data_IF_783893044441
#
_entry.id   IF_783893044441
#
_cell.length_a   1.000
_cell.length_b   1.000
_cell.length_c   1.000
_cell.angle_alpha   90.00
_cell.angle_beta   90.00
_cell.angle_gamma   90.00
#
_symmetry.space_group_name_H-M   'P 1'
#
loop_
_entity.id
_entity.type
_entity.pdbx_description
1 polymer ?
#
# COMPACT_ATOMS: atom_id res chain seq x y z
N UNK A 1 11.05 -44.98 -16.63
CA UNK A 1 10.82 -46.18 -15.98
C UNK A 1 9.07 -45.34 -15.97
N UNK A 2 8.60 -45.68 -17.16
CA UNK A 2 7.38 -46.84 -17.66
C UNK A 2 6.17 -46.25 -16.59
N UNK A 3 5.18 -46.20 -17.53
CA UNK A 3 3.90 -46.68 -17.90
C UNK A 3 3.23 -47.72 -17.18
N UNK A 4 2.19 -48.37 -16.34
CA UNK A 4 1.95 -49.46 -15.76
C UNK A 4 0.81 -48.69 -14.72
N UNK A 5 -0.98 -48.86 -14.21
CA UNK A 5 -1.36 -49.87 -14.87
C UNK A 5 -3.08 -48.51 -15.22
N UNK A 6 -3.91 -49.90 -15.95
CA UNK A 6 -5.09 -49.41 -16.42
C UNK A 6 -6.30 -49.66 -15.68
N UNK A 7 -7.09 -49.07 -15.89
CA UNK A 7 -8.76 -49.58 -16.38
C UNK A 7 -10.11 -48.49 -16.75
N UNK A 8 -10.32 -48.75 -17.74
CA UNK A 8 -11.70 -47.62 -18.33
C UNK A 8 -12.49 -47.90 -17.59
N UNK A 9 -13.84 -47.29 -17.11
CA UNK A 9 -15.09 -47.63 -16.73
C UNK A 9 -16.23 -46.15 -17.73
N UNK A 10 -17.36 -47.32 -17.43
CA UNK A 10 -18.22 -47.30 -18.91
C UNK A 10 -18.72 -46.21 -19.31
N UNK A 11 -19.15 -46.27 -20.44
CA UNK A 11 -20.31 -46.11 -21.52
C UNK A 11 -21.74 -46.24 -20.76
N UNK A 12 -22.97 -45.58 -20.70
CA UNK A 12 -23.91 -46.01 -20.21
C UNK A 12 -24.74 -45.55 -21.11
N UNK A 13 -25.41 -46.77 -22.21
CA UNK A 13 -26.14 -46.15 -22.82
C UNK A 13 -27.52 -46.40 -22.69
N UNK A 14 -28.66 -45.37 -22.37
CA UNK A 14 -29.73 -45.90 -21.68
C UNK A 14 -30.78 -46.14 -22.74
N UNK A 15 -31.27 -47.66 -22.25
CA UNK A 15 -32.27 -48.13 -23.28
C UNK A 15 -33.81 -47.50 -22.66
N UNK A 16 -34.25 -46.77 -22.65
CA UNK A 16 -36.06 -46.48 -23.49
C UNK A 16 -36.10 -45.65 -23.35
N UNK A 17 -36.29 -44.39 -24.90
CA UNK A 17 -37.04 -43.60 -25.38
C UNK A 17 -38.49 -43.20 -24.54
N UNK A 18 -38.56 -43.26 -23.48
CA UNK A 18 -39.85 -43.05 -22.81
C UNK A 18 -40.12 -41.71 -22.44
N UNK A 19 -40.81 -40.52 -23.16
CA UNK A 19 -40.98 -39.27 -22.94
C UNK A 19 -42.13 -39.43 -21.83
N UNK A 20 -41.85 -39.16 -20.49
CA UNK A 20 -42.61 -38.75 -19.51
C UNK A 20 -42.24 -37.33 -18.93
N UNK A 21 -42.83 -36.39 -18.91
CA UNK A 21 -42.92 -34.81 -18.35
C UNK A 21 -43.08 -35.22 -16.69
N UNK A 22 -42.91 -35.10 -16.05
CA UNK A 22 -43.18 -35.57 -14.66
C UNK A 22 -42.76 -34.20 -13.34
N UNK A 23 -42.95 -33.12 -13.15
CA UNK A 23 -42.94 -32.81 -12.05
C UNK A 23 -41.27 -31.90 -11.84
N UNK A 24 -41.30 -30.70 -11.75
CA UNK A 24 -40.54 -29.92 -10.85
C UNK A 24 -40.93 -30.47 -9.36
N UNK A 25 -39.82 -30.63 -8.80
CA UNK A 25 -39.95 -31.13 -7.34
C UNK A 25 -40.63 -29.92 -7.08
N UNK A 26 -41.50 -29.57 -6.64
CA UNK A 26 -42.11 -28.68 -5.49
C UNK A 26 -41.77 -28.73 -4.38
N UNK A 27 -40.76 -28.44 -3.72
CA UNK A 27 -40.42 -28.55 -2.38
C UNK A 27 -41.38 -28.05 -1.69
N UNK A 28 -42.10 -29.32 -0.96
CA UNK A 28 -43.75 -29.14 -0.39
C UNK A 28 -43.31 -28.15 0.91
N UNK A 29 -43.10 -26.43 0.57
CA UNK A 29 -43.20 -26.31 1.90
C UNK A 29 -44.26 -26.16 2.83
N UNK A 30 -43.51 -27.09 3.97
CA UNK A 30 -44.63 -27.48 4.67
C UNK A 30 -44.58 -26.09 5.68
N UNK A 31 -45.64 -25.91 6.65
CA UNK A 31 -45.85 -25.15 7.60
C UNK A 31 -44.49 -25.22 8.93
N UNK A 32 -44.02 -26.55 8.88
CA UNK A 32 -42.48 -26.97 9.63
C UNK A 32 -41.53 -26.36 9.33
N UNK A 33 -41.21 -26.31 7.40
CA UNK A 33 -39.59 -25.79 6.79
C UNK A 33 -39.91 -24.19 6.83
N UNK A 34 -40.81 -23.94 6.82
CA UNK A 34 -41.33 -22.30 7.25
C UNK A 34 -41.09 -21.46 8.78
N UNK A 35 -41.43 -22.33 8.99
CA UNK A 35 -41.07 -22.09 11.55
C UNK A 35 -39.55 -22.19 11.40
N UNK A 36 -39.14 -23.62 10.72
CA UNK A 36 -37.61 -23.56 10.91
C UNK A 36 -36.47 -22.25 10.04
N UNK A 37 -36.82 -22.01 8.95
CA UNK A 37 -36.44 -20.50 8.43
C UNK A 37 -36.61 -19.52 9.19
N UNK A 38 -38.18 -19.42 9.27
CA UNK A 38 -37.87 -18.25 10.19
C UNK A 38 -37.31 -17.87 11.42
N UNK A 39 -37.03 -18.98 11.96
CA UNK A 39 -36.41 -18.76 13.39
C UNK A 39 -34.85 -18.93 13.16
N UNK A 40 -34.34 -19.72 12.00
CA UNK A 40 -33.00 -19.21 11.87
C UNK A 40 -32.54 -18.05 11.17
N UNK A 41 -33.45 -17.45 10.43
CA UNK A 41 -33.73 -15.75 10.11
C UNK A 41 -33.40 -14.78 11.85
N UNK A 42 -34.88 -15.35 12.53
CA UNK A 42 -34.91 -14.84 13.79
C UNK A 42 -33.43 -14.58 14.12
N UNK A 43 -32.48 -15.46 14.73
CA UNK A 43 -31.41 -16.14 15.52
C UNK A 43 -30.48 -15.14 14.90
N UNK A 44 -30.24 -15.64 13.46
CA UNK A 44 -29.08 -14.48 12.39
C UNK A 44 -29.48 -12.99 12.63
N UNK A 45 -30.49 -12.53 12.68
CA UNK A 45 -30.81 -10.98 13.41
C UNK A 45 -30.77 -10.93 14.79
N UNK A 46 -30.67 -11.59 15.21
CA UNK A 46 -30.30 -11.48 16.67
C UNK A 46 -29.34 -11.60 17.03
N UNK A 47 -28.56 -12.34 16.23
CA UNK A 47 -27.13 -12.36 16.49
C UNK A 47 -26.33 -10.62 15.79
N UNK A 48 -26.84 -10.50 14.88
CA UNK A 48 -26.49 -9.20 14.08
C UNK A 48 -26.06 -8.47 14.70
N UNK A 49 -27.58 -8.09 15.44
CA UNK A 49 -27.85 -6.89 16.31
C UNK A 49 -27.08 -6.72 17.67
N UNK A 50 -26.48 -7.96 17.98
CA UNK A 50 -25.83 -8.01 19.33
C UNK A 50 -24.61 -7.61 18.62
N UNK A 51 -24.19 -8.12 17.90
CA UNK A 51 -22.70 -7.65 17.50
C UNK A 51 -22.22 -6.51 17.10
N UNK A 52 -23.43 -6.05 16.44
CA UNK A 52 -23.60 -4.38 16.42
C UNK A 52 -23.80 -3.68 17.48
N UNK A 53 -24.82 -3.95 18.36
CA UNK A 53 -24.89 -3.78 19.46
C UNK A 53 -23.59 -3.23 20.34
N UNK A 54 -22.85 -4.20 20.54
CA UNK A 54 -21.30 -4.30 21.03
C UNK A 54 -20.05 -4.35 19.93
N UNK A 55 -20.20 -4.37 18.75
CA UNK A 55 -19.10 -3.80 18.20
C UNK A 55 -19.08 -2.17 17.90
N UNK A 56 -20.09 -1.69 17.53
CA UNK A 56 -20.43 -0.32 17.17
C UNK A 56 -19.93 0.89 18.30
N UNK A 57 -19.64 0.16 20.05
CA UNK A 57 -19.33 1.24 20.58
C UNK A 57 -17.17 1.10 20.34
N UNK A 58 -17.18 -0.30 20.14
CA UNK A 58 -16.13 -0.12 19.93
C UNK A 58 -15.44 0.40 18.83
N UNK A 59 -15.40 0.24 18.12
CA UNK A 59 -15.22 0.87 16.59
C UNK A 59 -15.31 2.49 16.61
N UNK A 60 -16.55 3.14 16.87
CA UNK A 60 -16.51 4.26 17.72
C UNK A 60 -15.08 4.77 18.38
N UNK A 61 -15.25 3.84 19.22
CA UNK A 61 -13.37 4.31 20.00
C UNK A 61 -12.37 4.19 19.54
N UNK A 62 -12.69 3.28 18.40
CA UNK A 62 -11.08 3.42 17.52
C UNK A 62 -11.03 4.17 16.55
N UNK A 63 -12.49 4.45 16.04
CA UNK A 63 -12.45 6.05 15.07
C UNK A 63 -12.18 7.38 15.64
N UNK A 64 -12.19 7.10 16.76
CA UNK A 64 -11.49 8.10 18.11
C UNK A 64 -10.37 8.27 18.29
N UNK A 65 -9.87 7.59 17.72
CA UNK A 65 -8.70 6.93 18.22
C UNK A 65 -7.92 7.25 16.66
N UNK A 66 -8.00 7.05 15.79
CA UNK A 66 -7.59 7.08 14.49
C UNK A 66 -7.77 9.09 14.38
N UNK A 67 -9.19 9.14 13.82
CA UNK A 67 -9.28 10.80 14.07
C UNK A 67 -8.41 11.38 15.17
N UNK A 68 -8.13 11.08 16.32
CA UNK A 68 -7.47 12.09 17.57
C UNK A 68 -5.49 11.73 16.94
N UNK A 69 -5.39 13.19 16.03
CA UNK A 69 -4.54 13.17 15.39
C UNK A 69 -3.78 14.20 16.54
N UNK A 70 -4.11 14.17 17.76
CA UNK A 70 -3.88 14.49 18.97
C UNK A 70 -1.94 13.41 18.93
N UNK A 71 -0.92 13.30 18.54
CA UNK A 71 0.07 12.57 18.73
C UNK A 71 0.36 13.69 20.03
N UNK A 72 0.83 13.02 21.03
CA UNK A 72 1.41 14.31 21.90
C UNK A 72 2.52 14.63 21.06
N UNK A 73 2.16 15.99 21.32
CA UNK A 73 3.70 16.91 20.45
C UNK A 73 4.97 16.14 21.06
N UNK A 74 5.83 16.18 20.64
CA UNK A 74 6.97 15.27 21.07
C UNK A 74 7.49 16.22 22.05
N UNK A 75 7.81 15.87 23.79
CA UNK A 75 8.06 16.72 24.54
C UNK A 75 9.27 16.45 23.82
N UNK A 76 10.24 15.92 22.99
CA UNK A 76 11.38 16.89 22.24
C UNK A 76 11.50 17.87 21.90
N UNK A 77 11.70 18.92 22.28
CA UNK A 77 12.07 20.23 21.53
C UNK A 77 11.59 20.05 19.79
N UNK A 78 10.39 19.89 19.84
CA UNK A 78 10.53 20.57 17.62
C UNK A 78 11.62 21.84 17.93
N UNK A 79 12.82 21.04 17.33
CA UNK A 79 13.64 21.90 16.38
C UNK A 79 13.08 21.98 15.31
N UNK A 80 11.77 23.15 15.38
CA UNK A 80 11.60 24.14 14.71
C UNK A 80 12.91 24.92 14.66
N UNK A 81 13.37 24.74 13.63
CA UNK A 81 14.52 26.15 12.92
C UNK A 81 14.29 27.08 13.44
N UNK A 82 13.32 27.47 14.26
CA UNK A 82 12.56 28.80 14.70
C UNK A 82 13.94 29.70 15.30
N UNK A 83 15.02 29.71 14.48
CA UNK A 83 15.79 31.45 14.00
C UNK A 83 15.11 31.67 13.76
N UNK A 84 14.08 32.65 14.06
CA UNK A 84 13.78 34.06 13.46
C UNK A 84 14.86 34.68 12.77
N UNK A 85 15.02 34.06 11.19
CA UNK A 85 15.71 33.78 10.30
C UNK A 85 16.89 32.88 10.94
N UNK A 86 16.78 31.79 10.45
CA UNK A 86 18.13 31.03 9.62
C UNK A 86 18.40 32.09 8.69
N UNK A 87 18.91 32.46 8.58
CA UNK A 87 19.16 33.06 7.16
C UNK A 87 20.37 32.06 6.83
N UNK A 88 19.97 31.03 5.99
CA UNK A 88 20.15 30.22 4.80
C UNK A 88 21.09 31.50 4.08
N UNK A 89 22.17 31.75 4.43
CA UNK A 89 23.26 33.05 4.29
C UNK A 89 23.73 32.59 2.47
N UNK A 90 23.89 30.97 2.36
CA UNK A 90 24.62 31.02 1.02
C UNK A 90 23.54 29.51 0.50
N UNK A 91 23.37 28.42 1.46
CA UNK A 91 22.81 27.11 1.53
C UNK A 91 22.04 26.49 2.18
N UNK A 92 20.69 25.56 1.56
CA UNK A 92 20.07 24.66 2.89
C UNK A 92 20.30 23.72 2.40
N UNK A 93 19.67 22.62 3.09
CA UNK A 93 20.00 20.78 3.43
C UNK A 93 19.26 20.82 4.17
N UNK A 94 18.18 19.14 3.60
CA UNK A 94 17.25 18.42 4.25
C UNK A 94 17.40 17.40 4.12
N UNK A 95 17.62 15.84 5.48
CA UNK A 95 17.39 15.18 5.32
C UNK A 95 16.61 14.03 5.99
N UNK A 96 16.32 12.78 5.97
CA UNK A 96 15.69 11.93 6.72
C UNK A 96 16.11 11.86 7.98
N UNK A 97 17.34 11.74 7.73
CA UNK A 97 18.47 11.15 8.95
C UNK A 97 19.22 12.55 9.75
N UNK A 98 18.86 12.18 10.85
CA UNK A 98 19.56 13.70 11.80
C UNK A 98 21.40 13.61 10.93
N UNK A 99 21.99 12.46 11.11
CA UNK A 99 23.28 12.77 10.09
C UNK A 99 23.81 13.56 9.48
N UNK A 100 22.68 13.15 8.15
CA UNK A 100 22.63 13.37 7.16
C UNK A 100 22.42 14.33 6.87
N UNK A 101 21.86 15.46 7.22
CA UNK A 101 22.08 17.34 6.69
C UNK A 101 23.24 17.64 6.79
N UNK A 102 23.86 17.63 8.17
CA UNK A 102 25.43 18.55 8.17
C UNK A 102 26.30 17.66 6.77
N UNK A 103 26.25 16.70 6.60
CA UNK A 103 27.20 15.82 5.43
C UNK A 103 27.05 16.84 4.05
N UNK A 104 25.55 16.61 4.00
CA UNK A 104 25.46 17.42 2.42
C UNK A 104 25.78 18.74 2.88
N UNK A 105 25.28 19.49 4.09
CA UNK A 105 25.92 21.10 4.17
C UNK A 105 27.51 21.16 4.01
N UNK A 106 28.14 20.44 4.72
CA UNK A 106 29.74 20.10 4.45
C UNK A 106 30.32 20.21 2.61
N UNK A 107 29.39 19.19 2.07
CA UNK A 107 30.09 19.10 0.82
C UNK A 107 29.42 20.42 -0.21
N UNK A 108 28.70 21.01 0.43
CA UNK A 108 28.51 22.33 -0.22
C UNK A 108 29.54 23.57 0.28
N UNK A 109 29.70 23.23 1.50
CA UNK A 109 30.85 24.57 2.03
C UNK A 109 32.05 24.15 1.27
N UNK A 110 32.41 22.95 1.31
CA UNK A 110 33.40 22.41 0.44
C UNK A 110 33.47 22.78 -1.20
N UNK A 111 32.36 23.65 -1.55
CA UNK A 111 32.19 23.88 -2.91
C UNK A 111 31.94 23.20 -4.09
N UNK A 112 31.32 21.81 -3.42
CA UNK A 112 30.63 20.76 -4.26
C UNK A 112 29.08 21.59 -4.39
N UNK A 113 28.55 21.01 -5.71
CA UNK A 113 27.36 21.55 -6.17
C UNK A 113 26.00 20.96 -5.55
N UNK A 114 25.07 21.32 -6.00
CA UNK A 114 23.84 21.32 -5.27
C UNK A 114 23.60 19.67 -5.45
N UNK A 115 23.76 18.48 -6.27
CA UNK A 115 23.74 17.28 -6.95
C UNK A 115 24.99 16.49 -6.24
N UNK A 116 26.06 17.15 -6.06
CA UNK A 116 27.12 16.07 -5.05
C UNK A 116 26.57 16.14 -3.99
N UNK A 117 26.12 16.83 -3.02
CA UNK A 117 25.36 17.24 -1.61
C UNK A 117 24.09 16.31 -1.94
N UNK A 118 23.69 16.32 -2.70
CA UNK A 118 22.48 15.46 -2.91
C UNK A 118 23.00 13.46 -2.77
N UNK A 119 24.07 13.63 -3.49
CA UNK A 119 24.38 11.88 -3.86
C UNK A 119 24.78 11.83 -2.26
N UNK A 120 25.56 12.80 -1.54
CA UNK A 120 26.02 12.63 -0.33
C UNK A 120 25.11 12.13 0.41
N UNK A 121 24.06 12.85 0.65
CA UNK A 121 23.03 12.57 1.47
C UNK A 121 21.88 11.15 1.17
N UNK A 122 22.05 11.01 -0.14
CA UNK A 122 21.19 9.71 -1.04
C UNK A 122 21.94 8.69 0.28
N UNK A 123 23.62 8.19 0.18
CA UNK A 123 24.18 7.07 0.76
C UNK A 123 23.93 7.22 1.93
N UNK A 124 24.27 8.44 2.53
CA UNK A 124 23.97 8.64 4.14
C UNK A 124 22.50 7.86 4.67
N UNK A 125 21.83 8.68 4.13
CA UNK A 125 20.09 8.14 4.27
C UNK A 125 19.56 6.41 3.60
N UNK A 126 20.40 6.21 2.55
CA UNK A 126 20.20 4.71 2.24
C UNK A 126 20.89 4.13 3.57
N UNK A 127 21.88 4.36 4.41
CA UNK A 127 22.80 3.81 5.10
C UNK A 127 21.94 3.86 6.98
N UNK A 128 20.67 4.88 6.90
CA UNK A 128 20.53 5.32 8.03
C UNK A 128 19.25 4.49 7.90
N UNK A 129 18.46 4.37 6.72
CA UNK A 129 16.88 4.23 6.64
C UNK A 129 16.94 2.97 5.72
N UNK A 130 18.08 2.37 5.66
CA UNK A 130 18.03 1.35 4.37
C UNK A 130 16.21 0.57 3.70
N UNK A 131 15.70 0.80 4.93
CA UNK A 131 13.96 -0.08 4.52
C UNK A 131 13.70 0.90 3.53
N UNK A 132 14.01 2.20 3.19
CA UNK A 132 12.77 3.00 3.06
C UNK A 132 13.82 3.30 1.37
N UNK A 133 14.98 3.53 1.51
CA UNK A 133 16.07 4.47 -0.10
C UNK A 133 17.11 3.17 -0.08
N UNK A 134 17.89 2.93 -1.15
CA UNK A 134 19.05 2.62 -1.42
C UNK A 134 19.34 2.09 -2.95
N UNK A 135 20.68 1.50 -2.87
CA UNK A 135 21.33 1.41 -4.29
C UNK A 135 20.73 0.59 -5.14
N UNK A 136 19.71 -0.59 -4.16
CA UNK A 136 19.06 -1.92 -5.32
C UNK A 136 17.65 -1.07 -5.60
N UNK A 137 17.30 0.21 -5.11
CA UNK A 137 16.00 0.48 -5.36
C UNK A 137 15.93 1.26 -6.98
N UNK A 138 15.30 2.73 -6.78
CA UNK A 138 15.76 3.41 -8.15
C UNK A 138 15.59 5.05 -7.04
N UNK A 139 15.90 5.85 -8.21
CA UNK A 139 15.98 7.15 -7.99
C UNK A 139 15.05 8.04 -8.84
N UNK A 140 14.34 8.84 -8.78
CA UNK A 140 14.05 10.18 -9.42
C UNK A 140 14.84 11.63 -8.81
N UNK A 141 15.35 12.58 -9.82
CA UNK A 141 16.14 13.27 -8.93
C UNK A 141 15.39 14.97 -9.45
N UNK A 142 14.98 16.07 -9.67
CA UNK A 142 14.89 16.91 -10.50
C UNK A 142 16.00 17.90 -10.41
N UNK A 143 16.77 18.56 -11.19
CA UNK A 143 17.74 19.73 -11.07
C UNK A 143 17.54 20.87 -11.83
N UNK A 144 17.59 21.96 -11.19
CA UNK A 144 17.49 23.01 -11.87
C UNK A 144 18.85 23.51 -11.92
N UNK A 145 19.19 23.94 -13.19
CA UNK A 145 20.32 24.41 -13.88
C UNK A 145 20.36 26.02 -13.86
N UNK A 146 20.33 26.65 -12.79
CA UNK A 146 20.29 28.26 -12.72
C UNK A 146 21.36 28.76 -14.29
N UNK A 147 22.39 28.29 -14.51
CA UNK A 147 23.01 28.96 -15.33
C UNK A 147 22.55 29.02 -16.83
N UNK A 148 21.58 28.11 -17.01
CA UNK A 148 20.85 27.91 -18.22
C UNK A 148 19.48 27.77 -18.07
N UNK A 149 18.64 28.05 -17.01
CA UNK A 149 17.32 28.33 -16.47
C UNK A 149 16.77 26.82 -17.64
N UNK A 150 17.29 25.82 -17.32
CA UNK A 150 17.00 24.36 -17.51
C UNK A 150 16.85 23.17 -16.21
N UNK A 151 15.12 23.01 -16.34
CA UNK A 151 15.30 22.53 -15.55
C UNK A 151 15.48 20.40 -16.40
N UNK A 152 16.47 19.59 -15.75
CA UNK A 152 16.85 18.72 -15.78
C UNK A 152 16.16 17.15 -14.82
N UNK A 153 15.47 16.25 -15.42
CA UNK A 153 15.34 14.83 -14.71
C UNK A 153 15.61 13.96 -14.91
N UNK A 154 16.53 13.20 -13.78
CA UNK A 154 17.53 11.99 -13.66
C UNK A 154 16.05 11.06 -13.47
N UNK A 155 15.72 10.27 -14.55
CA UNK A 155 15.20 8.85 -13.91
C UNK A 155 16.21 7.75 -13.70
N UNK A 156 16.11 7.24 -12.86
CA UNK A 156 16.91 5.96 -12.27
C UNK A 156 15.97 4.93 -11.57
N UNK A 157 14.60 4.69 -11.87
CA UNK A 157 14.05 4.04 -11.91
C UNK A 157 13.99 3.06 -12.44
N UNK A 158 13.52 1.73 -11.65
CA UNK A 158 13.72 -0.04 -13.11
C UNK A 158 12.69 0.64 -14.47
N UNK A 159 13.61 -0.39 -15.34
CA UNK A 159 13.07 0.02 -16.62
C UNK A 159 11.39 -0.36 -16.97
N UNK A 160 10.99 -1.26 -16.04
CA UNK A 160 9.73 -1.66 -16.02
C UNK A 160 8.69 -0.75 -15.32
N UNK A 161 9.22 -0.08 -14.80
CA UNK A 161 8.66 1.72 -14.62
C UNK A 161 8.48 2.46 -15.47
N UNK A 162 9.73 2.87 -15.87
CA UNK A 162 9.95 4.14 -16.74
C UNK A 162 9.24 3.78 -18.01
N UNK A 163 8.91 2.44 -18.46
CA UNK A 163 7.91 2.36 -19.64
C UNK A 163 6.75 2.44 -19.04
N UNK A 164 6.15 2.85 -18.11
CA UNK A 164 4.32 3.42 -17.98
C UNK A 164 4.60 5.05 -17.66
N UNK A 165 5.71 5.48 -17.92
CA UNK A 165 5.46 7.08 -17.99
C UNK A 165 6.24 7.64 -19.44
N UNK A 166 6.33 6.71 -20.06
CA UNK A 166 6.23 7.32 -21.60
C UNK A 166 4.66 7.30 -22.35
N UNK A 167 4.58 8.78 -22.83
CA UNK A 167 3.02 8.62 -23.35
C UNK A 167 3.33 8.15 -24.78
N UNK A 168 4.06 8.31 -25.58
CA UNK A 168 4.44 7.61 -26.80
C UNK A 168 5.09 5.83 -26.22
N UNK A 169 4.19 4.98 -26.62
CA UNK A 169 4.71 3.71 -25.97
C UNK A 169 5.51 3.44 -27.75
N UNK A 170 6.29 1.73 -27.38
CA UNK A 170 7.63 1.33 -28.25
C UNK A 170 6.95 1.85 -29.39
#
# INVERSE_FOLDING_TARGET
MSEADYAPVPTFESPDGRKNLAIINATHFTKRDCIIVLVVVAIAVVAIIVTLSLGLPVINEKRAQYFNITFPASSSPLRVFQTSAVMFQTSAVIADAEPCAPIGNNILQLGGSAVDAAIAMLFCDGAANPQSMGLGGGLFMTVYISGSDTVEIIDGLPSWISFGFHPEGP
#
